data_IF_832094146521
#
_entry.id   IF_832094146521
#
_cell.length_a   1.000
_cell.length_b   1.000
_cell.length_c   1.000
_cell.angle_alpha   90.00
_cell.angle_beta   90.00
_cell.angle_gamma   90.00
#
_symmetry.space_group_name_H-M   'P 1'
#
loop_
_entity.id
_entity.type
_entity.pdbx_description
1 polymer ?
#
# COMPACT_ATOMS: atom_id res chain seq x y z
N UNK A 1 2.93 -3.84 -20.04
CA UNK A 1 4.80 -3.26 -20.27
C UNK A 1 5.10 -4.59 -21.22
N UNK A 2 5.59 -4.24 -22.19
CA UNK A 2 6.56 -6.08 -22.73
C UNK A 2 8.09 -5.69 -22.21
N UNK A 3 8.30 -6.81 -22.12
CA UNK A 3 9.61 -7.10 -21.80
C UNK A 3 10.62 -7.63 -22.84
N UNK A 4 10.98 -6.57 -24.23
CA UNK A 4 11.63 -7.43 -24.98
C UNK A 4 13.22 -7.53 -24.64
N UNK A 5 13.27 -9.37 -24.63
CA UNK A 5 14.67 -9.60 -24.23
C UNK A 5 15.81 -9.97 -25.60
N UNK A 6 16.53 -8.80 -25.41
CA UNK A 6 17.77 -9.00 -26.50
C UNK A 6 18.31 -10.27 -26.13
N UNK A 7 18.43 -11.33 -26.95
CA UNK A 7 18.94 -12.37 -26.31
C UNK A 7 20.84 -12.20 -26.78
N UNK A 8 21.44 -13.17 -25.81
CA UNK A 8 23.29 -13.16 -26.07
C UNK A 8 23.10 -14.68 -25.06
N UNK A 9 23.78 -15.29 -26.06
CA UNK A 9 23.90 -16.95 -25.65
C UNK A 9 25.02 -17.39 -24.98
N UNK A 10 25.00 -17.82 -24.35
CA UNK A 10 25.87 -19.20 -23.82
C UNK A 10 25.63 -20.10 -21.98
N UNK A 11 25.92 -21.24 -22.74
CA UNK A 11 25.77 -22.05 -21.23
C UNK A 11 24.64 -22.65 -20.34
N UNK A 12 24.02 -23.72 -20.35
CA UNK A 12 23.91 -25.13 -19.33
C UNK A 12 23.70 -24.61 -18.06
N UNK A 13 22.68 -24.47 -17.45
CA UNK A 13 22.27 -24.35 -16.27
C UNK A 13 20.47 -24.23 -15.97
N UNK A 14 19.58 -25.12 -16.28
CA UNK A 14 17.97 -24.87 -16.23
C UNK A 14 17.89 -24.77 -14.70
N UNK A 15 18.44 -23.95 -13.79
CA UNK A 15 17.56 -23.47 -13.16
C UNK A 15 16.25 -22.41 -13.22
N UNK A 16 15.25 -22.67 -14.09
CA UNK A 16 14.22 -21.92 -13.49
C UNK A 16 13.70 -21.45 -12.78
N UNK A 17 14.22 -21.05 -11.61
CA UNK A 17 13.57 -20.36 -10.55
C UNK A 17 12.39 -19.59 -10.96
N UNK A 18 11.65 -20.11 -11.13
CA UNK A 18 10.22 -19.26 -11.64
C UNK A 18 10.00 -18.74 -10.52
N UNK A 19 9.93 -17.28 -10.77
CA UNK A 19 9.79 -15.74 -9.34
C UNK A 19 7.86 -16.90 -9.34
N UNK A 20 7.63 -17.83 -8.62
CA UNK A 20 6.64 -18.11 -7.37
C UNK A 20 6.43 -16.68 -6.57
N UNK A 21 5.61 -15.35 -6.93
CA UNK A 21 5.56 -14.55 -6.27
C UNK A 21 4.63 -15.17 -5.22
N UNK A 22 5.69 -15.32 -4.33
CA UNK A 22 4.63 -15.86 -2.69
C UNK A 22 4.31 -14.80 -2.46
N UNK A 23 3.09 -14.51 -1.76
CA UNK A 23 2.14 -13.21 -1.36
C UNK A 23 2.68 -12.76 -0.75
N UNK A 24 3.35 -11.88 0.05
CA UNK A 24 4.44 -11.76 0.53
C UNK A 24 3.70 -11.09 1.96
N UNK A 25 2.53 -10.79 1.98
CA UNK A 25 1.66 -10.57 3.32
C UNK A 25 1.60 -11.53 4.28
N UNK A 26 1.30 -11.00 5.55
CA UNK A 26 1.58 -12.08 6.88
C UNK A 26 0.71 -13.19 6.92
N UNK A 27 1.15 -14.66 7.15
CA UNK A 27 -0.09 -15.10 7.28
C UNK A 27 -0.92 -15.53 8.32
N UNK A 28 -0.66 -14.89 8.65
CA UNK A 28 -1.61 -14.17 10.31
C UNK A 28 -2.53 -12.97 10.46
N UNK A 29 -3.73 -13.24 9.97
CA UNK A 29 -4.45 -11.81 9.95
C UNK A 29 -4.52 -11.26 11.28
N UNK A 30 -4.17 -9.99 12.03
CA UNK A 30 -4.24 -9.56 13.88
C UNK A 30 -5.51 -9.77 13.84
N UNK A 31 -5.76 -10.09 15.13
CA UNK A 31 -7.33 -9.67 15.95
C UNK A 31 -7.73 -8.06 15.66
N UNK A 32 -8.33 -7.51 15.86
CA UNK A 32 -8.95 -5.80 15.86
C UNK A 32 -8.68 -5.44 14.17
N UNK A 33 -8.32 -6.06 13.23
CA UNK A 33 -8.30 -5.34 11.76
C UNK A 33 -9.38 -5.68 11.07
N UNK A 34 -9.64 -4.09 10.89
CA UNK A 34 -11.50 -5.55 9.56
C UNK A 34 -10.80 -5.87 8.54
N UNK A 35 -11.74 -6.71 8.12
CA UNK A 35 -11.47 -7.37 7.05
C UNK A 35 -11.43 -6.63 5.50
N UNK A 36 -11.44 -5.05 5.25
CA UNK A 36 -11.69 -4.63 4.50
C UNK A 36 -10.35 -3.48 4.53
N UNK A 37 -9.46 -3.57 5.26
CA UNK A 37 -8.10 -3.02 5.35
C UNK A 37 -7.12 -3.99 4.49
N UNK A 38 -6.22 -3.38 3.59
CA UNK A 38 -5.78 -3.93 2.75
C UNK A 38 -3.96 -4.30 2.87
N UNK A 39 -3.87 -4.88 2.96
CA UNK A 39 -2.53 -5.11 3.64
C UNK A 39 -1.32 -4.39 2.01
N UNK A 40 -0.32 -3.63 2.74
CA UNK A 40 0.53 -3.01 2.19
C UNK A 40 2.00 -2.96 2.57
N UNK A 41 2.85 -3.56 1.83
CA UNK A 41 3.91 -4.03 2.58
C UNK A 41 5.11 -4.86 1.53
N UNK A 42 5.97 -5.18 2.31
CA UNK A 42 6.72 -6.20 1.30
C UNK A 42 7.66 -7.18 2.34
N UNK A 43 9.13 -7.58 2.00
CA UNK A 43 9.56 -8.60 2.80
C UNK A 43 10.15 -8.25 3.96
N UNK A 44 9.93 -7.26 4.31
CA UNK A 44 10.55 -6.51 5.24
C UNK A 44 9.56 -6.24 6.17
N UNK A 45 8.07 -6.24 5.46
CA UNK A 45 6.54 -6.37 6.61
C UNK A 45 5.99 -5.20 5.96
N UNK A 46 5.42 -4.60 6.64
CA UNK A 46 4.19 -3.92 6.47
C UNK A 46 3.21 -2.89 7.41
N UNK A 47 1.97 -3.15 6.49
CA UNK A 47 0.24 -2.05 7.32
C UNK A 47 -0.40 -2.68 6.60
N UNK A 48 -1.86 -2.75 7.56
CA UNK A 48 -2.39 -3.05 6.88
C UNK A 48 -3.33 -1.20 7.05
N UNK A 49 -4.16 -1.16 6.00
CA UNK A 49 -4.63 0.56 5.58
C UNK A 49 -5.56 -0.20 4.89
N UNK A 50 -6.22 1.32 5.41
CA UNK A 50 -7.91 1.26 4.99
C UNK A 50 -7.98 3.18 4.78
N UNK A 51 -9.12 3.35 4.05
CA UNK A 51 -9.53 4.98 3.70
C UNK A 51 -10.50 4.78 3.49
N UNK A 52 -11.78 5.19 3.39
CA UNK A 52 -12.27 6.22 2.96
C UNK A 52 -12.65 7.43 2.20
N UNK A 53 -13.50 7.84 1.59
CA UNK A 53 -13.51 9.11 0.94
C UNK A 53 -14.92 10.10 1.63
N UNK A 54 -13.62 11.00 1.93
CA UNK A 54 -14.29 11.83 2.63
C UNK A 54 -14.80 13.25 2.03
N UNK A 55 -16.35 13.18 1.26
CA UNK A 55 -16.22 14.09 -0.15
C UNK A 55 -16.68 15.59 0.53
N UNK A 56 -16.61 16.05 1.95
CA UNK A 56 -16.96 17.12 2.70
C UNK A 56 -15.79 17.91 2.75
N UNK A 57 -14.63 17.16 2.71
CA UNK A 57 -13.26 17.67 3.20
C UNK A 57 -12.55 17.75 2.09
N UNK A 58 -13.02 16.71 0.95
CA UNK A 58 -12.37 16.73 0.17
C UNK A 58 -11.10 16.00 0.48
N UNK A 59 -11.36 14.31 0.95
CA UNK A 59 -9.86 14.14 1.96
C UNK A 59 -10.02 12.58 1.66
N UNK A 60 -9.28 12.23 2.15
CA UNK A 60 -9.57 10.56 2.51
C UNK A 60 -9.51 10.44 3.96
N UNK A 61 -10.56 9.67 4.99
CA UNK A 61 -10.24 9.30 6.22
C UNK A 61 -9.52 7.90 6.11
N UNK A 62 -8.76 7.63 6.80
CA UNK A 62 -7.88 6.26 6.58
C UNK A 62 -7.17 6.25 8.14
N UNK A 63 -7.17 4.65 8.21
CA UNK A 63 -6.68 4.09 9.34
C UNK A 63 -5.27 2.91 9.04
N UNK A 64 -4.54 3.25 9.68
CA UNK A 64 -2.86 2.26 9.80
C UNK A 64 -3.17 1.32 10.40
N UNK A 65 -3.02 0.45 10.47
CA UNK A 65 -2.68 -0.60 11.91
C UNK A 65 -1.36 -1.49 11.59
N UNK A 66 -0.84 -1.72 12.91
CA UNK A 66 0.53 -2.69 12.84
C UNK A 66 0.26 -3.97 12.17
N UNK A 67 1.06 -4.50 10.82
CA UNK A 67 0.37 -5.90 10.81
C UNK A 67 0.93 -7.12 11.87
N UNK A 68 1.62 -6.90 12.77
CA UNK A 68 2.01 -8.00 13.13
C UNK A 68 0.90 -7.67 14.52
N UNK A 69 0.36 -6.67 15.36
CA UNK A 69 -0.38 -6.60 16.57
C UNK A 69 -1.69 -6.47 16.30
N UNK A 70 -1.97 -5.55 15.02
CA UNK A 70 -3.64 -5.63 14.76
C UNK A 70 -3.77 -4.23 15.34
N UNK A 71 -2.84 -3.37 16.51
CA UNK A 71 -2.81 -1.85 16.85
C UNK A 71 -2.83 -1.09 15.68
N UNK A 72 -3.81 0.26 16.46
CA UNK A 72 -4.07 1.40 15.19
C UNK A 72 -2.65 2.30 15.51
N UNK A 73 -1.42 2.54 14.82
CA UNK A 73 -0.71 3.18 14.71
C UNK A 73 -0.69 4.59 13.86
N UNK A 74 -1.48 4.42 12.98
CA UNK A 74 -1.71 5.98 12.39
C UNK A 74 -3.72 6.13 11.80
N UNK A 75 -3.94 7.24 12.22
CA UNK A 75 -5.39 7.66 11.75
C UNK A 75 -5.33 9.45 11.30
N UNK A 76 -6.01 9.40 10.61
CA UNK A 76 -6.56 10.87 10.14
C UNK A 76 -6.94 10.94 8.72
N UNK A 77 -7.06 12.38 8.23
CA UNK A 77 -7.29 13.15 7.13
C UNK A 77 -6.18 12.87 6.11
N UNK A 78 -6.28 12.65 5.05
CA UNK A 78 -4.62 12.68 4.16
C UNK A 78 -5.42 13.29 2.88
N UNK A 79 -4.55 14.03 2.12
CA UNK A 79 -5.28 14.63 0.32
C UNK A 79 -3.31 13.98 -0.38
N UNK A 80 -4.01 13.97 -1.45
CA UNK A 80 -2.94 13.50 -2.76
C UNK A 80 -2.08 14.82 -3.08
N UNK A 81 -0.90 14.83 -2.40
CA UNK A 81 0.53 16.23 -2.44
C UNK A 81 0.20 16.79 -3.37
N UNK A 82 -0.15 16.25 -4.79
CA UNK A 82 0.37 16.77 -5.93
C UNK A 82 -1.33 17.39 -6.67
N UNK A 83 -2.23 17.20 -6.15
CA UNK A 83 -3.56 16.95 -6.46
C UNK A 83 -4.15 18.39 -5.33
N UNK A 84 -3.94 18.36 -3.89
CA UNK A 84 -4.60 18.95 -3.39
C UNK A 84 -6.47 18.73 -3.44
N UNK A 85 -6.33 17.12 -3.15
CA UNK A 85 -7.83 16.75 -3.21
C UNK A 85 -7.77 15.34 -2.41
N UNK A 86 -9.03 14.72 -2.14
CA UNK A 86 -8.89 13.24 -1.85
C UNK A 86 -8.63 12.38 -3.41
N UNK A 87 -8.06 10.72 -3.12
CA UNK A 87 -7.75 10.11 -3.62
C UNK A 87 -9.57 9.16 -4.15
N UNK A 88 -9.53 9.13 -5.35
CA UNK A 88 -10.62 8.47 -6.15
C UNK A 88 -10.67 7.20 -5.75
N UNK A 89 -11.84 6.62 -5.11
CA UNK A 89 -11.69 5.11 -4.98
C UNK A 89 -11.02 3.97 -5.68
N UNK A 90 -10.80 4.41 -7.02
CA UNK A 90 -9.87 3.71 -7.61
C UNK A 90 -8.62 3.90 -7.89
N UNK A 91 -8.13 4.68 -7.20
CA UNK A 91 -6.60 5.59 -7.11
C UNK A 91 -5.83 4.79 -5.54
N UNK A 92 -7.10 5.02 -4.62
CA UNK A 92 -6.96 3.77 -3.80
C UNK A 92 -6.22 2.46 -3.53
N UNK A 93 -5.29 1.99 -4.31
CA UNK A 93 -5.04 0.90 -4.26
C UNK A 93 -2.99 0.91 -3.58
N UNK A 94 -2.79 0.49 -2.29
CA UNK A 94 -2.01 0.71 -1.01
C UNK A 94 -0.47 0.08 -1.83
N UNK A 95 0.65 1.23 -1.52
CA UNK A 95 1.98 0.70 -1.39
C UNK A 95 2.79 0.14 -0.32
N UNK A 96 2.66 1.51 0.45
CA UNK A 96 3.12 1.40 2.21
C UNK A 96 2.54 2.02 2.54
N UNK A 97 2.84 2.42 3.88
CA UNK A 97 2.92 3.59 4.86
C UNK A 97 4.47 4.06 5.72
N UNK A 98 4.54 4.98 6.13
CA UNK A 98 5.68 5.17 6.72
C UNK A 98 5.41 5.32 8.14
N UNK A 99 4.17 5.24 8.66
CA UNK A 99 3.92 5.51 9.90
C UNK A 99 3.99 7.08 10.75
N UNK A 100 4.06 8.30 9.74
CA UNK A 100 4.22 9.44 9.86
C UNK A 100 3.61 10.13 9.35
N UNK A 101 2.96 9.72 8.48
CA UNK A 101 1.98 10.70 7.91
C UNK A 101 1.72 10.31 6.36
N UNK A 102 2.46 9.17 5.99
CA UNK A 102 2.87 9.32 4.41
C UNK A 102 2.24 8.09 4.19
N UNK A 103 1.19 8.05 3.13
CA UNK A 103 0.74 6.84 2.31
C UNK A 103 0.95 6.22 0.72
N UNK A 104 1.71 5.66 0.38
CA UNK A 104 2.44 5.28 -0.63
C UNK A 104 1.13 4.38 -1.94
N UNK A 105 0.46 5.17 -2.69
CA UNK A 105 -0.67 3.89 -3.74
C UNK A 105 0.63 3.57 -5.15
N UNK A 106 -0.29 2.41 -5.53
CA UNK A 106 1.08 1.90 -6.47
C UNK A 106 0.67 2.27 -7.92
N UNK A 107 -0.22 3.14 -7.70
CA UNK A 107 -0.16 4.23 -9.08
C UNK A 107 0.75 5.72 -9.74
N UNK A 108 1.78 5.42 -8.06
CA UNK A 108 2.47 6.41 -7.97
C UNK A 108 2.47 8.03 -7.39
N UNK A 109 0.88 7.68 -6.78
CA UNK A 109 0.60 8.65 -6.14
C UNK A 109 0.78 8.48 -4.35
N UNK A 110 0.89 9.80 -3.77
CA UNK A 110 0.91 10.01 -2.78
C UNK A 110 0.06 10.89 -1.93
N UNK A 111 -0.85 9.93 -0.35
CA UNK A 111 -1.02 10.81 0.08
C UNK A 111 -0.36 11.26 1.38
N UNK A 112 -0.79 12.42 1.99
CA UNK A 112 0.15 13.37 3.11
C UNK A 112 -0.90 13.41 4.12
N UNK A 113 -0.97 12.96 5.39
CA UNK A 113 -1.84 13.48 6.30
C UNK A 113 -1.93 15.22 6.40
N UNK A 114 -3.28 15.19 6.50
CA UNK A 114 -3.37 17.09 6.82
C UNK A 114 -4.31 17.41 7.88
N UNK A 115 -3.67 18.47 7.94
CA UNK A 115 -4.61 19.29 9.82
C UNK A 115 -5.97 19.46 9.01
N UNK A 116 -6.41 18.99 8.05
CA UNK A 116 -7.49 19.90 8.18
C UNK A 116 -8.84 20.03 9.59
N UNK A 117 -9.31 21.35 9.33
CA UNK A 117 -10.16 21.59 10.18
C UNK A 117 -11.57 20.08 10.68
#
# INVERSE_FOLDING_TARGET
MKCKVILLIVSVGMYGVGCRSAELRPSHYPAGVPAKAIWAGGADGGAYIYCSIDDVHDANDCTVWNDSTGEIVEQGKYRLVRHNRGAKAAELDYSFADFGGTIGLKNNLVLKRTTLP
#
